data_IF_958428600740
#
_entry.id   IF_958428600740
#
_cell.length_a   1.000
_cell.length_b   1.000
_cell.length_c   1.000
_cell.angle_alpha   90.00
_cell.angle_beta   90.00
_cell.angle_gamma   90.00
#
_symmetry.space_group_name_H-M   'P 1'
#
loop_
_entity.id
_entity.type
_entity.pdbx_description
1 polymer ?
#
# COMPACT_ATOMS: atom_id res chain seq x y z
N UNK A 1 -44.77 -4.03 64.27
CA UNK A 1 -44.39 -3.26 63.16
C UNK A 1 -42.71 -4.35 62.50
N UNK A 2 -42.82 -4.91 61.65
CA UNK A 2 -41.76 -5.49 61.08
C UNK A 2 -41.50 -4.90 59.51
N UNK A 3 -39.96 -4.40 59.83
CA UNK A 3 -39.33 -3.62 58.87
C UNK A 3 -38.90 -4.47 57.69
N UNK A 4 -39.77 -4.72 56.55
CA UNK A 4 -39.02 -4.99 55.16
C UNK A 4 -37.80 -4.29 54.86
N UNK A 5 -36.57 -4.92 54.91
CA UNK A 5 -35.31 -4.47 54.01
C UNK A 5 -35.52 -5.16 52.55
N UNK A 6 -35.33 -4.21 51.54
CA UNK A 6 -35.27 -4.90 50.27
C UNK A 6 -33.61 -4.81 50.15
N UNK A 7 -33.75 -6.48 49.89
CA UNK A 7 -32.59 -7.16 49.04
C UNK A 7 -32.45 -6.52 47.58
N UNK A 8 -31.27 -5.44 47.50
CA UNK A 8 -30.96 -5.09 45.96
C UNK A 8 -30.17 -5.57 45.38
N UNK A 9 -30.24 -6.62 45.30
CA UNK A 9 -29.64 -8.30 43.86
C UNK A 9 -28.95 -6.56 43.21
N UNK A 10 -27.46 -6.91 43.36
CA UNK A 10 -26.67 -6.35 42.93
C UNK A 10 -26.68 -7.41 41.20
N UNK A 11 -26.62 -7.15 40.49
CA UNK A 11 -26.75 -7.49 38.94
C UNK A 11 -25.24 -8.03 39.20
N UNK A 12 -24.77 -9.32 39.03
CA UNK A 12 -23.42 -10.01 38.71
C UNK A 12 -23.01 -9.19 37.42
N UNK A 13 -21.93 -8.19 37.36
CA UNK A 13 -21.19 -7.89 36.12
C UNK A 13 -20.75 -9.32 35.19
N UNK A 14 -21.52 -9.23 34.23
CA UNK A 14 -21.15 -10.76 33.19
C UNK A 14 -19.90 -10.38 32.87
N UNK A 15 -18.98 -10.63 33.19
CA UNK A 15 -17.22 -10.80 32.57
C UNK A 15 -17.13 -10.73 31.15
N UNK A 16 -18.78 -10.04 30.45
CA UNK A 16 -18.40 -9.30 29.14
C UNK A 16 -17.17 -8.78 28.92
N UNK A 17 -16.09 -9.11 27.71
CA UNK A 17 -14.97 -8.66 27.38
C UNK A 17 -15.80 -7.04 26.61
N UNK A 18 -15.22 -6.24 27.41
CA UNK A 18 -16.05 -5.10 26.98
C UNK A 18 -15.55 -4.73 25.48
N UNK A 19 -16.37 -4.41 24.29
CA UNK A 19 -15.86 -3.95 22.75
C UNK A 19 -14.91 -2.65 22.91
N UNK A 20 -14.88 -2.48 24.06
CA UNK A 20 -14.00 -1.12 24.40
C UNK A 20 -12.56 -1.61 24.64
N UNK A 21 -12.65 -2.40 25.42
CA UNK A 21 -10.87 -2.83 26.04
C UNK A 21 -10.36 -3.75 24.86
N UNK A 22 -10.91 -4.52 23.49
CA UNK A 22 -10.43 -4.79 22.63
C UNK A 22 -9.14 -3.88 21.61
N UNK A 23 -7.97 -4.22 21.22
CA UNK A 23 -7.37 -3.16 20.56
C UNK A 23 -7.59 -4.04 19.12
N UNK A 24 -7.88 -3.04 17.89
CA UNK A 24 -8.53 -3.65 16.62
C UNK A 24 -7.17 -3.43 16.12
N UNK A 25 -6.46 -4.10 15.20
CA UNK A 25 -5.27 -4.69 14.19
C UNK A 25 -5.75 -3.95 12.53
N UNK A 26 -5.27 -2.85 12.19
CA UNK A 26 -5.70 -2.38 11.12
C UNK A 26 -4.58 -2.13 10.38
N UNK A 27 -4.52 -2.05 8.50
CA UNK A 27 -3.69 -2.36 7.76
C UNK A 27 -3.65 -1.10 7.21
N UNK A 28 -2.70 -0.02 7.03
CA UNK A 28 -3.30 1.11 6.53
C UNK A 28 -2.01 1.50 5.79
N UNK A 29 -2.34 2.52 4.61
CA UNK A 29 -1.08 3.06 3.85
C UNK A 29 -0.19 4.07 4.85
N UNK A 30 1.31 3.61 5.00
CA UNK A 30 2.19 4.93 5.80
C UNK A 30 1.46 6.40 5.94
N UNK A 31 1.29 6.90 4.32
CA UNK A 31 0.44 8.71 4.39
C UNK A 31 -1.17 7.96 4.00
N UNK A 32 -1.53 7.59 5.16
CA UNK A 32 -3.21 7.44 5.49
C UNK A 32 -3.66 8.19 4.73
N UNK A 33 -3.29 9.47 4.94
CA UNK A 33 -3.76 11.11 5.00
C UNK A 33 -4.41 10.95 3.23
N UNK A 34 -3.26 10.08 2.38
CA UNK A 34 -3.80 10.24 0.79
C UNK A 34 -4.33 9.00 0.22
N UNK A 35 -5.25 9.12 -0.81
CA UNK A 35 -5.51 8.41 -1.80
C UNK A 35 -4.50 7.06 -1.86
N UNK A 36 -4.83 5.75 -1.99
CA UNK A 36 -4.14 4.90 -2.36
C UNK A 36 -3.53 4.89 -3.88
N UNK A 37 -2.18 4.81 -4.05
CA UNK A 37 -1.64 5.06 -5.22
C UNK A 37 -1.86 4.16 -6.04
N UNK A 38 -1.83 4.58 -7.44
CA UNK A 38 -2.24 3.22 -8.67
C UNK A 38 -0.30 3.87 -9.20
N UNK A 39 -0.14 3.18 -10.17
CA UNK A 39 1.07 3.23 -10.47
C UNK A 39 0.90 2.94 -11.78
N UNK A 40 1.95 3.35 -12.98
CA UNK A 40 1.85 3.31 -14.52
C UNK A 40 2.76 3.04 -14.80
N UNK A 41 3.03 1.96 -15.48
CA UNK A 41 4.41 1.48 -16.58
C UNK A 41 4.28 2.00 -17.68
N UNK A 42 5.51 2.56 -18.45
CA UNK A 42 5.44 3.18 -19.84
C UNK A 42 5.77 2.10 -20.71
N UNK A 43 5.56 1.25 -21.62
CA UNK A 43 6.38 0.67 -22.63
C UNK A 43 6.56 1.10 -23.52
N UNK A 44 7.85 1.47 -23.95
CA UNK A 44 8.44 2.32 -24.96
C UNK A 44 8.99 1.30 -26.15
N UNK A 45 8.62 0.56 -26.81
CA UNK A 45 9.57 0.04 -28.35
C UNK A 45 11.48 0.37 -28.32
N UNK A 46 11.82 -0.51 -27.67
CA UNK A 46 13.63 -0.80 -27.95
C UNK A 46 13.85 0.00 -26.16
N UNK A 47 13.25 0.65 -25.69
CA UNK A 47 13.61 0.91 -24.39
C UNK A 47 13.15 0.30 -23.36
N UNK A 48 12.17 -0.90 -23.45
CA UNK A 48 11.94 -1.60 -22.55
C UNK A 48 10.54 -0.66 -21.95
N UNK A 49 10.58 -1.42 -20.41
CA UNK A 49 9.55 -0.93 -19.20
C UNK A 49 10.16 0.04 -18.23
N UNK A 50 9.82 1.46 -18.51
CA UNK A 50 10.16 2.11 -17.67
C UNK A 50 8.96 2.33 -16.47
N UNK A 51 9.30 2.41 -15.17
CA UNK A 51 8.44 2.76 -13.90
C UNK A 51 8.81 1.86 -13.00
N UNK A 52 8.52 1.84 -11.53
CA UNK A 52 8.32 1.16 -10.50
C UNK A 52 7.27 1.64 -9.47
N UNK A 53 7.29 0.53 -8.96
CA UNK A 53 6.07 0.35 -7.96
C UNK A 53 7.05 0.83 -6.46
N UNK A 54 6.67 1.36 -5.60
CA UNK A 54 7.05 1.65 -4.32
C UNK A 54 6.14 2.07 -3.39
N UNK A 55 5.90 1.05 -2.55
CA UNK A 55 4.54 1.68 -1.94
C UNK A 55 5.02 1.36 -0.24
N UNK A 56 4.44 2.14 0.90
CA UNK A 56 4.61 1.80 2.24
C UNK A 56 3.35 1.66 2.97
N UNK A 57 3.63 0.58 3.81
CA UNK A 57 2.36 0.08 4.15
C UNK A 57 2.79 0.04 6.21
N UNK A 58 1.77 0.55 7.04
CA UNK A 58 1.99 -0.11 8.73
C UNK A 58 0.55 -0.65 9.03
N UNK A 59 0.67 -1.79 9.94
CA UNK A 59 0.26 -1.37 10.81
C UNK A 59 0.00 -0.38 12.43
N UNK A 60 -1.75 -0.63 12.32
CA UNK A 60 -2.21 0.38 13.50
C UNK A 60 -3.35 -0.27 14.39
N UNK A 61 -3.08 0.11 15.63
CA UNK A 61 -4.69 -0.38 16.31
C UNK A 61 -4.74 1.29 17.08
N UNK A 62 -6.13 1.47 17.50
CA UNK A 62 -7.27 2.73 17.99
C UNK A 62 -6.52 3.18 19.53
N UNK A 63 -5.81 2.01 20.07
CA UNK A 63 -5.13 2.31 20.98
C UNK A 63 -3.61 2.09 21.63
N UNK A 64 -2.92 2.54 22.41
CA UNK A 64 -1.76 1.72 22.52
C UNK A 64 -2.08 0.86 22.89
N UNK A 65 -0.98 -0.21 22.60
CA UNK A 65 -1.00 -1.68 22.81
C UNK A 65 -0.15 -1.73 24.26
N UNK A 66 -0.84 -2.71 25.06
CA UNK A 66 0.07 -3.19 26.55
C UNK A 66 1.65 -4.35 26.48
N UNK A 67 1.42 -5.19 25.38
CA UNK A 67 2.45 -5.83 24.96
C UNK A 67 2.55 -5.88 23.40
N UNK A 68 3.55 -6.28 22.51
CA UNK A 68 3.97 -6.22 21.43
C UNK A 68 3.64 -7.16 20.17
N UNK A 69 2.93 -6.15 19.77
CA UNK A 69 2.12 -7.47 18.55
C UNK A 69 2.46 -7.69 17.63
N UNK A 70 2.74 -9.22 16.69
CA UNK A 70 3.49 -9.19 15.74
C UNK A 70 2.35 -9.61 14.73
N UNK A 71 2.26 -8.65 13.54
CA UNK A 71 1.71 -8.85 12.64
C UNK A 71 1.88 -9.39 11.44
N UNK A 72 1.63 -10.64 10.73
CA UNK A 72 2.19 -11.42 10.25
C UNK A 72 0.94 -10.39 8.78
N UNK A 73 1.45 -10.56 7.56
CA UNK A 73 0.74 -10.29 6.50
C UNK A 73 1.13 -11.10 4.81
N UNK A 74 0.43 -10.86 4.43
CA UNK A 74 0.35 -11.62 2.69
C UNK A 74 0.50 -10.89 2.01
N UNK A 75 1.28 -10.84 0.78
CA UNK A 75 1.10 -10.02 -0.58
C UNK A 75 1.03 -11.08 -1.60
N UNK A 76 0.14 -10.72 -2.36
CA UNK A 76 -0.43 -11.37 -3.75
C UNK A 76 -0.85 -10.33 -4.88
N UNK A 77 -0.52 -10.96 -6.05
CA UNK A 77 -1.15 -9.95 -7.34
C UNK A 77 -0.84 -11.15 -8.40
N UNK A 78 -1.96 -11.55 -9.11
CA UNK A 78 -2.01 -12.33 -10.29
C UNK A 78 -1.33 -11.81 -11.20
N UNK A 79 -0.70 -12.98 -11.35
CA UNK A 79 0.28 -12.12 -13.41
C UNK A 79 1.39 -11.39 -12.52
N UNK A 80 1.85 -11.38 -11.60
CA UNK A 80 3.43 -11.12 -10.71
C UNK A 80 3.38 -11.87 -10.03
N UNK A 81 5.09 -13.03 -10.21
CA UNK A 81 5.64 -13.42 -9.49
C UNK A 81 6.13 -12.96 -8.04
N UNK A 82 5.65 -13.82 -7.13
CA UNK A 82 6.13 -13.41 -5.55
C UNK A 82 7.68 -12.42 -5.44
N UNK A 83 8.79 -13.56 -6.06
CA UNK A 83 10.19 -13.37 -6.31
C UNK A 83 10.13 -11.76 -6.72
N UNK A 84 9.58 -11.29 -7.64
CA UNK A 84 9.76 -10.11 -8.35
C UNK A 84 9.17 -8.79 -7.50
N UNK A 85 8.56 -9.41 -6.48
CA UNK A 85 7.76 -8.13 -5.46
C UNK A 85 8.77 -8.15 -3.94
N UNK A 86 9.71 -7.15 -3.86
CA UNK A 86 10.57 -6.74 -2.35
C UNK A 86 9.99 -6.55 -1.52
N UNK A 87 10.42 -6.68 -0.21
CA UNK A 87 9.84 -6.26 1.01
C UNK A 87 10.93 -6.16 1.85
N UNK A 88 10.71 -5.21 2.61
CA UNK A 88 11.78 -4.50 3.83
C UNK A 88 11.93 -5.54 4.89
N UNK A 89 10.63 -6.19 5.02
CA UNK A 89 10.41 -6.88 6.28
C UNK A 89 9.58 -7.53 5.71
N UNK A 90 9.27 -8.71 6.80
CA UNK A 90 9.02 -10.24 6.58
C UNK A 90 7.18 -10.08 7.64
N UNK A 91 7.28 -8.99 8.60
CA UNK A 91 6.07 -8.75 9.66
C UNK A 91 6.15 -7.34 9.89
N UNK A 92 5.08 -6.68 10.54
CA UNK A 92 5.28 -5.46 11.22
C UNK A 92 4.74 -5.64 12.76
N UNK A 93 5.76 -4.99 13.45
CA UNK A 93 5.73 -5.22 14.78
C UNK A 93 5.19 -4.03 15.73
N UNK A 94 4.80 -4.20 16.14
CA UNK A 94 3.91 -2.95 17.12
C UNK A 94 4.08 -2.69 17.94
N UNK A 95 5.15 -1.93 18.94
CA UNK A 95 5.87 -2.55 20.53
C UNK A 95 4.37 -1.82 21.12
N UNK A 96 5.21 -2.25 22.63
CA UNK A 96 4.61 -2.07 23.45
C UNK A 96 4.21 -0.35 23.59
N UNK A 97 3.11 0.34 23.91
CA UNK A 97 3.51 1.82 24.38
C UNK A 97 2.96 2.49 22.81
N UNK A 98 2.89 1.77 21.70
CA UNK A 98 2.83 1.96 20.70
C UNK A 98 1.41 1.97 19.69
N UNK A 99 0.64 2.66 19.01
CA UNK A 99 -0.52 2.73 18.40
C UNK A 99 -0.29 2.40 16.51
N UNK A 100 1.02 2.14 16.50
CA UNK A 100 1.66 1.57 14.98
C UNK A 100 2.74 1.24 15.19
N UNK A 101 3.19 0.01 13.90
CA UNK A 101 4.32 -0.74 13.82
C UNK A 101 5.15 0.54 12.66
N UNK A 102 6.38 0.53 12.32
CA UNK A 102 6.86 1.01 11.73
C UNK A 102 6.83 0.46 10.10
N UNK A 103 6.66 1.42 9.41
CA UNK A 103 6.66 1.26 7.84
C UNK A 103 6.76 0.10 7.11
N UNK A 104 6.54 -0.98 6.51
CA UNK A 104 7.23 -1.50 5.46
C UNK A 104 7.24 -0.96 3.88
N UNK A 105 8.32 -1.33 3.58
CA UNK A 105 8.17 -0.77 2.45
C UNK A 105 8.34 -1.93 1.26
N UNK A 106 7.34 -2.05 0.56
CA UNK A 106 6.90 -2.64 -0.81
C UNK A 106 7.45 -1.85 -1.94
N UNK A 107 8.25 -2.90 -2.82
CA UNK A 107 8.72 -2.17 -4.08
C UNK A 107 9.42 -3.25 -5.26
N UNK A 108 8.64 -2.91 -6.36
CA UNK A 108 9.38 -3.96 -8.16
C UNK A 108 9.33 -3.22 -8.93
N UNK A 109 10.98 -3.38 -9.51
CA UNK A 109 11.73 -2.60 -9.98
C UNK A 109 12.14 -3.49 -11.76
N UNK A 110 11.86 -4.73 -11.62
CA UNK A 110 12.23 -5.67 -12.06
C UNK A 110 10.88 -6.02 -13.40
N UNK A 111 10.72 -4.98 -14.43
CA UNK A 111 9.53 -5.63 -15.42
C UNK A 111 10.43 -6.52 -16.82
N UNK A 112 11.63 -6.70 -16.70
CA UNK A 112 12.00 -7.17 -18.18
C UNK A 112 11.05 -8.38 -19.16
N UNK A 113 10.55 -8.83 -17.80
CA UNK A 113 9.36 -10.30 -18.11
C UNK A 113 8.18 -10.08 -18.95
N UNK A 114 8.07 -8.91 -18.83
CA UNK A 114 6.48 -7.97 -19.12
C UNK A 114 7.16 -7.40 -20.12
N UNK A 115 7.93 -7.53 -21.16
CA UNK A 115 8.55 -6.49 -22.02
C UNK A 115 7.97 -7.38 -23.51
N UNK A 116 7.64 -8.92 -23.63
CA UNK A 116 7.70 -9.51 -24.85
C UNK A 116 5.83 -9.12 -24.98
N UNK A 117 5.37 -8.84 -24.09
CA UNK A 117 4.11 -8.44 -24.10
C UNK A 117 3.81 -6.46 -24.51
N UNK A 118 2.61 -6.87 -25.78
CA UNK A 118 2.85 -5.77 -26.21
C UNK A 118 1.28 -4.53 -25.82
N UNK A 119 0.44 -5.52 -25.68
CA UNK A 119 -0.52 -4.99 -24.78
C UNK A 119 -0.73 -4.45 -23.80
N UNK A 120 -1.74 -3.76 -23.53
CA UNK A 120 -1.99 -3.17 -22.24
C UNK A 120 -2.12 -4.25 -21.23
N UNK A 121 -1.99 -3.94 -19.89
CA UNK A 121 -2.26 -4.89 -18.96
C UNK A 121 -2.34 -4.23 -17.56
N UNK A 122 -3.29 -4.84 -16.76
CA UNK A 122 -3.52 -4.05 -15.16
C UNK A 122 -3.58 -5.62 -14.49
N UNK A 123 -2.79 -5.00 -13.45
CA UNK A 123 -2.70 -5.93 -12.11
C UNK A 123 -3.18 -5.17 -11.10
N UNK A 124 -4.04 -6.31 -9.75
CA UNK A 124 -4.20 -6.00 -9.02
C UNK A 124 -3.10 -6.84 -7.70
N UNK A 125 -2.49 -5.63 -6.51
CA UNK A 125 -2.03 -6.23 -5.97
C UNK A 125 -2.51 -6.15 -4.33
N UNK A 126 -2.65 -7.20 -3.52
CA UNK A 126 -3.52 -7.27 -2.35
C UNK A 126 -2.33 -7.37 -1.39
N UNK A 127 -2.03 -6.86 -0.23
CA UNK A 127 -1.80 -6.58 1.11
C UNK A 127 -2.83 -6.87 2.28
N UNK A 128 -2.69 -7.96 2.83
CA UNK A 128 -3.34 -8.74 4.10
C UNK A 128 -2.78 -9.29 5.43
N UNK A 129 -3.83 -8.97 6.12
CA UNK A 129 -3.68 -9.58 7.67
C UNK A 129 -3.37 -10.75 7.32
N UNK A 130 -2.78 -11.53 7.62
CA UNK A 130 -2.58 -13.04 7.25
C UNK A 130 -2.81 -13.48 8.89
N UNK A 131 -2.23 -13.31 9.88
CA UNK A 131 -2.15 -13.62 11.18
C UNK A 131 -1.92 -12.55 12.11
N UNK A 132 -2.20 -12.55 13.73
CA UNK A 132 -1.55 -11.98 14.60
C UNK A 132 -1.60 -12.74 15.51
N UNK A 133 -0.49 -12.58 16.13
CA UNK A 133 0.11 -13.07 17.10
C UNK A 133 0.67 -12.10 18.24
N UNK A 134 0.10 -12.65 19.46
CA UNK A 134 -0.21 -11.41 20.64
C UNK A 134 -0.55 -12.61 21.78
N UNK A 135 -0.07 -12.08 23.31
CA UNK A 135 -0.02 -12.86 24.31
C UNK A 135 -1.20 -12.30 24.48
N UNK A 136 -1.63 -11.07 24.32
CA UNK A 136 -3.17 -11.03 24.79
C UNK A 136 -4.59 -11.28 24.28
N UNK A 137 -5.14 -11.50 25.14
CA UNK A 137 -6.68 -12.15 24.38
C UNK A 137 -7.18 -10.87 23.76
N UNK A 138 -7.01 -9.65 24.15
CA UNK A 138 -7.88 -8.59 23.54
C UNK A 138 -7.71 -7.75 22.73
N UNK A 139 -6.66 -8.65 21.89
CA UNK A 139 -6.16 -8.48 20.53
C UNK A 139 -6.91 -9.21 19.24
N UNK A 140 -7.83 -8.38 18.34
CA UNK A 140 -8.28 -8.99 17.01
C UNK A 140 -8.00 -8.46 15.81
N UNK A 141 -8.25 -8.71 14.77
CA UNK A 141 -8.29 -8.04 13.39
C UNK A 141 -9.71 -7.20 13.27
N UNK A 142 -9.45 -6.06 12.77
CA UNK A 142 -10.29 -4.91 12.95
C UNK A 142 -11.30 -5.30 12.15
N UNK A 143 -12.88 -5.12 12.01
CA UNK A 143 -13.67 -5.36 10.80
C UNK A 143 -13.41 -4.60 9.39
N UNK A 144 -12.59 -3.42 9.48
CA UNK A 144 -12.48 -2.98 8.07
C UNK A 144 -10.93 -2.87 8.23
N UNK A 145 -10.44 -2.17 6.97
CA UNK A 145 -8.52 -1.45 6.50
C UNK A 145 -8.04 -3.41 6.99
N UNK A 146 -8.27 -4.38 6.90
CA UNK A 146 -7.75 -5.67 6.84
C UNK A 146 -6.78 -5.94 5.24
N UNK A 147 -6.72 -5.36 4.54
CA UNK A 147 -6.60 -5.67 3.24
C UNK A 147 -6.51 -4.18 2.42
N UNK A 148 -4.68 -3.83 1.77
CA UNK A 148 -4.64 -2.41 1.21
C UNK A 148 -4.75 -3.34 -0.84
N UNK A 149 -5.46 -2.69 -1.34
CA UNK A 149 -5.51 -2.59 -2.66
C UNK A 149 -4.30 -2.08 -3.64
N UNK A 150 -3.79 -2.03 -4.40
CA UNK A 150 -2.79 -0.99 -5.28
C UNK A 150 -3.22 -1.76 -6.60
N UNK A 151 -3.44 -0.73 -7.18
CA UNK A 151 -3.59 -0.74 -9.29
C UNK A 151 -2.53 -0.66 -9.67
N UNK A 152 -1.85 -1.10 -10.58
CA UNK A 152 -0.34 -0.99 -11.38
C UNK A 152 -1.19 -1.55 -12.83
N UNK A 153 -0.52 -0.46 -13.73
CA UNK A 153 -1.07 -0.91 -15.04
C UNK A 153 0.32 -0.55 -15.95
N UNK A 154 0.03 -1.03 -17.23
CA UNK A 154 0.91 -1.16 -17.79
C UNK A 154 0.37 -1.10 -19.01
N UNK A 155 0.93 0.25 -19.62
CA UNK A 155 0.53 0.81 -21.14
C UNK A 155 1.06 0.20 -22.49
N UNK A 156 -0.07 -0.19 -23.42
CA UNK A 156 0.78 -0.98 -24.68
C UNK A 156 1.64 -0.28 -24.93
N UNK A 157 2.76 -0.78 -25.91
CA UNK A 157 4.26 -0.48 -26.37
C UNK A 157 3.51 0.53 -27.37
N UNK A 158 4.70 1.85 -27.08
CA UNK A 158 4.29 2.82 -28.16
C UNK A 158 5.32 2.59 -29.53
N UNK A 159 5.57 3.26 -29.73
CA UNK A 159 6.49 3.58 -31.01
C UNK A 159 7.61 4.50 -30.41
N UNK A 160 8.66 4.82 -30.52
CA UNK A 160 9.51 5.77 -30.44
C UNK A 160 9.18 6.68 -31.19
N UNK A 161 8.74 8.10 -30.36
CA UNK A 161 8.82 9.35 -31.72
C UNK A 161 9.68 9.81 -31.72
N UNK A 162 10.20 9.52 -33.21
CA UNK A 162 11.64 10.28 -33.11
C UNK A 162 11.30 11.80 -33.74
N UNK A 163 10.87 12.28 -33.50
CA UNK A 163 11.14 13.55 -33.95
C UNK A 163 12.37 14.25 -34.59
N UNK A 164 11.96 13.80 -36.40
CA UNK A 164 12.91 14.17 -37.21
C UNK A 164 12.75 15.77 -37.13
N UNK A 165 13.76 16.45 -36.80
CA UNK A 165 13.92 17.86 -37.36
C UNK A 165 14.59 18.30 -38.80
N UNK A 166 13.61 18.04 -39.64
CA UNK A 166 14.12 17.54 -41.32
C UNK A 166 14.36 18.81 -41.60
N UNK A 167 14.26 20.41 -40.50
CA UNK A 167 14.24 21.17 -41.30
C UNK A 167 14.92 22.56 -40.65
N UNK A 168 16.12 21.72 -39.62
CA UNK A 168 17.17 22.69 -38.61
C UNK A 168 17.66 23.96 -39.56
N UNK A 169 17.73 23.16 -40.79
CA UNK A 169 18.27 24.61 -41.79
C UNK A 169 17.15 25.50 -42.22
N UNK A 170 16.43 25.19 -42.54
CA UNK A 170 15.08 26.70 -42.63
C UNK A 170 15.40 27.47 -41.23
N UNK A 171 15.29 26.57 -40.21
CA UNK A 171 14.81 27.51 -39.31
C UNK A 171 16.00 28.12 -38.67
N UNK A 172 17.27 28.37 -38.45
CA UNK A 172 18.33 28.51 -38.34
C UNK A 172 18.15 29.86 -39.51
N UNK A 173 18.13 30.11 -40.82
CA UNK A 173 18.01 30.46 -42.00
C UNK A 173 17.03 31.93 -41.61
N UNK A 174 15.83 31.28 -41.33
CA UNK A 174 15.11 32.23 -40.58
C UNK A 174 15.02 33.26 -39.48
N UNK A 175 15.76 32.64 -38.61
CA UNK A 175 15.94 33.28 -37.26
C UNK A 175 17.05 34.41 -37.45
N UNK A 176 18.15 33.97 -38.66
CA UNK A 176 19.40 34.99 -39.05
C UNK A 176 18.78 35.69 -40.22
N UNK A 177 17.69 35.68 -40.70
CA UNK A 177 17.51 36.83 -42.05
C UNK A 177 16.90 37.58 -41.35
N UNK A 178 15.87 37.59 -40.23
CA UNK A 178 15.15 38.02 -39.37
C UNK A 178 16.02 39.21 -38.37
N UNK A 179 17.25 39.36 -38.22
CA UNK A 179 17.97 40.17 -37.95
C UNK A 179 18.44 41.20 -38.57
N UNK A 180 18.67 41.37 -39.50
CA UNK A 180 19.25 41.98 -40.49
C UNK A 180 18.38 43.18 -41.42
N UNK A 181 17.34 42.65 -40.61
CA UNK A 181 15.87 44.35 -41.25
C UNK A 181 16.15 44.62 -40.10
N UNK A 182 16.55 45.22 -39.11
CA UNK A 182 16.03 46.61 -37.94
C UNK A 182 16.94 47.35 -38.14
#
# INVERSE_FOLDING_TARGET
MSAMIPFFSSCSDDDSVNEWDMSYVSLLPADYLRPTPSFTLKHVEEEGIEGSVEFQFMATTQKAVTQDINVHYSVTCDGIDANKINLSAKNLLIKAGSTASEPITLSITDWKYLENTKEALEYTLKIKIADIESTSAEVTNAAYYQEIVLKISKTAEKKKESVLLTNVKDWIFTFMTGVENS
#
